data_IF_816520569667
#
_entry.id   IF_816520569667
#
_cell.length_a   1.000
_cell.length_b   1.000
_cell.length_c   1.000
_cell.angle_alpha   90.00
_cell.angle_beta   90.00
_cell.angle_gamma   90.00
#
_symmetry.space_group_name_H-M   'P 1'
#
loop_
_entity.id
_entity.type
_entity.pdbx_description
1 polymer ?
#
# COMPACT_ATOMS: atom_id res chain seq x y z
N UNK A 1 -3.31 -13.42 15.50
CA UNK A 1 -3.82 -12.29 14.93
C UNK A 1 -3.51 -11.30 14.29
N UNK A 2 -3.25 -11.52 12.94
CA UNK A 2 -2.62 -10.53 11.87
C UNK A 2 -3.46 -10.48 11.01
N UNK A 3 -3.71 -9.71 10.07
CA UNK A 3 -4.12 -9.44 9.02
C UNK A 3 -3.69 -8.29 8.32
N UNK A 4 -3.82 -7.47 8.84
CA UNK A 4 -2.83 -5.72 9.21
C UNK A 4 -3.16 -4.88 10.76
N UNK A 5 -4.17 -5.23 11.66
CA UNK A 5 -4.06 -6.64 12.38
C UNK A 5 -5.26 -7.43 12.94
N UNK A 6 -6.46 -6.44 13.00
CA UNK A 6 -7.86 -6.98 12.42
C UNK A 6 -7.97 -5.76 11.35
N UNK A 7 -8.86 -5.58 10.41
CA UNK A 7 -8.74 -4.22 9.48
C UNK A 7 -9.33 -3.64 9.60
N UNK A 8 -9.31 -2.92 11.12
CA UNK A 8 -9.73 -2.61 12.10
C UNK A 8 -10.92 -3.55 12.42
N UNK A 9 -11.39 -3.52 13.80
CA UNK A 9 -12.18 -4.27 14.60
C UNK A 9 -13.59 -4.40 13.80
N UNK A 10 -13.60 -4.71 12.68
CA UNK A 10 -14.85 -4.79 11.63
C UNK A 10 -15.86 -6.33 12.06
N UNK A 11 -15.60 -6.38 13.11
CA UNK A 11 -16.86 -7.43 13.72
C UNK A 11 -17.92 -7.18 14.85
N UNK A 12 -17.26 -5.78 15.20
CA UNK A 12 -18.20 -4.97 15.64
C UNK A 12 -19.07 -3.90 15.30
N UNK A 13 -20.08 -4.24 15.17
CA UNK A 13 -20.77 -3.57 15.03
C UNK A 13 -21.97 -3.21 16.28
N UNK A 14 -21.01 -3.70 17.21
CA UNK A 14 -21.54 -3.09 18.36
C UNK A 14 -20.79 -2.76 19.64
N UNK A 15 -20.41 -1.35 19.31
CA UNK A 15 -20.05 -0.69 20.73
C UNK A 15 -19.44 0.59 20.09
N UNK A 16 -20.36 1.62 19.95
CA UNK A 16 -20.39 3.13 20.77
C UNK A 16 -20.16 3.29 21.78
N UNK A 17 -20.38 1.88 22.58
CA UNK A 17 -20.22 2.34 24.41
C UNK A 17 -19.24 0.77 25.07
N UNK A 18 -18.46 0.89 24.72
CA UNK A 18 -16.94 -0.21 25.80
C UNK A 18 -15.89 0.52 25.19
N UNK A 19 -15.50 1.70 26.07
CA UNK A 19 -14.15 1.88 26.12
C UNK A 19 -13.14 0.60 27.09
N UNK A 20 -12.95 -0.09 26.02
CA UNK A 20 -11.73 -1.53 26.67
C UNK A 20 -10.80 -0.80 27.55
N UNK A 21 -10.57 -1.22 28.44
CA UNK A 21 -9.54 -0.01 29.12
C UNK A 21 -7.85 0.09 28.37
N UNK A 22 -6.75 0.99 28.54
CA UNK A 22 -5.82 1.45 27.94
C UNK A 22 -4.49 0.18 28.19
N UNK A 23 -4.80 -1.34 27.69
CA UNK A 23 -3.56 -2.19 27.74
C UNK A 23 -2.00 -1.20 27.60
N UNK A 24 -1.35 -0.99 28.60
CA UNK A 24 0.03 -0.40 27.94
C UNK A 24 0.69 -1.38 27.39
N UNK A 25 0.50 -1.25 25.74
CA UNK A 25 1.81 -2.20 24.73
C UNK A 25 3.01 -1.61 25.26
N UNK A 26 3.62 -2.76 25.47
CA UNK A 26 4.98 -2.81 25.16
C UNK A 26 5.72 -1.95 23.52
N UNK A 27 6.09 -0.64 23.81
CA UNK A 27 6.35 -0.36 22.36
C UNK A 27 7.80 -0.85 22.43
N UNK A 28 7.52 -2.01 21.44
CA UNK A 28 8.74 -2.61 20.60
C UNK A 28 9.05 -1.89 19.75
N UNK A 29 10.18 -0.80 19.86
CA UNK A 29 10.62 0.27 18.67
C UNK A 29 11.06 -1.10 17.25
N UNK A 30 10.61 -1.19 16.36
CA UNK A 30 10.96 -1.24 15.21
C UNK A 30 12.71 -0.77 15.30
N UNK A 31 13.61 -1.13 16.20
CA UNK A 31 15.08 -0.49 15.61
C UNK A 31 15.26 -1.26 13.91
N UNK A 32 15.43 0.14 13.15
CA UNK A 32 15.54 0.02 11.52
C UNK A 32 16.79 -1.27 11.62
N UNK A 33 16.89 -2.18 11.66
CA UNK A 33 17.86 -3.09 11.50
C UNK A 33 18.32 -3.35 10.07
N UNK A 34 19.56 -2.74 9.50
CA UNK A 34 19.95 -2.61 8.34
C UNK A 34 19.68 -4.04 7.89
N UNK A 35 19.62 -5.17 8.27
CA UNK A 35 18.93 -6.71 7.41
C UNK A 35 17.58 -7.08 7.06
N UNK A 36 16.75 -5.60 7.88
CA UNK A 36 15.27 -5.41 7.34
C UNK A 36 15.05 -5.00 6.08
N UNK A 37 16.06 -3.80 6.22
CA UNK A 37 15.92 -3.49 5.19
C UNK A 37 15.73 -4.02 3.66
N UNK A 38 16.94 -5.01 3.89
CA UNK A 38 17.72 -5.55 2.65
C UNK A 38 16.37 -6.65 2.08
N UNK A 39 15.89 -6.95 2.98
CA UNK A 39 14.61 -7.81 2.43
C UNK A 39 13.49 -7.13 2.11
N UNK A 40 13.37 -5.70 1.76
CA UNK A 40 12.57 -5.06 1.12
C UNK A 40 12.92 -4.34 -0.09
N UNK A 41 11.89 -4.89 -1.04
CA UNK A 41 12.07 -4.90 -2.57
C UNK A 41 12.33 -3.39 -2.77
N UNK A 42 12.92 -3.21 -3.72
CA UNK A 42 14.24 -2.42 -4.15
C UNK A 42 14.35 -1.36 -4.38
N UNK A 43 12.76 -0.80 -4.93
CA UNK A 43 12.11 0.14 -5.04
C UNK A 43 11.80 1.11 -3.86
N UNK A 44 11.35 0.13 -2.32
CA UNK A 44 10.84 0.83 -1.52
C UNK A 44 12.51 1.10 -0.65
N UNK A 45 13.53 0.25 -1.00
CA UNK A 45 15.05 0.67 -0.64
C UNK A 45 15.76 1.83 -1.31
N UNK A 46 15.61 2.30 -2.07
CA UNK A 46 15.71 3.55 -2.54
C UNK A 46 14.98 5.03 -2.19
N UNK A 47 13.94 4.56 -1.74
CA UNK A 47 13.06 5.94 -1.60
C UNK A 47 13.65 5.77 0.15
N UNK A 48 13.90 4.48 0.72
CA UNK A 48 14.52 4.86 2.07
C UNK A 48 15.71 5.35 2.47
N UNK A 49 16.85 4.76 1.70
CA UNK A 49 17.85 5.62 1.25
C UNK A 49 18.11 7.06 1.15
N UNK A 50 17.34 7.46 -0.27
CA UNK A 50 17.30 8.60 -0.18
C UNK A 50 16.42 9.51 1.10
N UNK A 51 15.96 9.00 2.13
CA UNK A 51 15.75 9.59 2.89
C UNK A 51 14.08 10.38 2.46
N UNK A 52 13.57 9.77 1.71
CA UNK A 52 12.04 10.27 1.29
C UNK A 52 10.97 10.00 1.90
N UNK A 53 10.85 9.08 2.95
CA UNK A 53 9.86 8.41 3.68
C UNK A 53 9.80 8.90 4.96
N UNK A 54 8.82 9.12 5.78
CA UNK A 54 9.00 9.63 6.91
C UNK A 54 9.00 8.05 7.82
N UNK A 55 9.80 8.12 8.97
CA UNK A 55 9.70 6.79 9.92
C UNK A 55 8.18 5.94 9.97
N UNK A 56 7.30 6.63 9.83
CA UNK A 56 5.97 5.86 9.97
C UNK A 56 5.87 5.38 8.36
N UNK A 57 5.80 5.83 7.72
CA UNK A 57 5.83 5.21 6.44
C UNK A 57 6.66 4.23 6.07
N UNK A 58 7.74 4.23 6.68
CA UNK A 58 8.61 2.97 6.57
C UNK A 58 8.45 1.99 7.73
N UNK A 59 7.99 2.51 9.09
CA UNK A 59 7.11 1.04 9.31
C UNK A 59 6.04 0.39 8.95
N UNK A 60 5.24 0.98 8.33
CA UNK A 60 4.17 0.65 7.39
C UNK A 60 5.18 -0.59 6.42
N UNK A 61 5.51 0.14 5.89
CA UNK A 61 6.25 -0.83 4.37
C UNK A 61 7.07 -1.81 5.46
N UNK A 62 7.77 -2.40 6.10
CA UNK A 62 8.29 -3.48 7.10
C UNK A 62 7.34 -4.11 7.36
N UNK A 63 6.13 -3.66 7.98
CA UNK A 63 4.67 -4.53 8.42
C UNK A 63 4.12 -5.00 7.46
N UNK A 64 3.87 -4.82 5.99
CA UNK A 64 3.74 -5.31 4.97
C UNK A 64 4.25 -6.19 4.31
N UNK A 65 5.58 -5.95 4.73
CA UNK A 65 6.94 -7.13 4.23
C UNK A 65 6.72 -8.63 5.57
N UNK A 66 6.65 -7.92 6.22
CA UNK A 66 6.09 -9.19 7.66
C UNK A 66 5.32 -9.81 7.42
N UNK A 67 3.65 -9.27 6.67
CA UNK A 67 2.81 -10.06 6.84
C UNK A 67 2.40 -10.66 5.47
N UNK A 68 3.57 -10.07 4.22
CA UNK A 68 3.31 -10.70 3.20
C UNK A 68 4.29 -12.05 3.05
N UNK A 69 5.28 -11.90 4.07
CA UNK A 69 6.46 -12.85 4.27
C UNK A 69 5.58 -14.16 5.18
N UNK A 70 4.62 -14.00 6.22
CA UNK A 70 3.98 -14.80 6.68
C UNK A 70 2.87 -15.14 6.00
N UNK A 71 2.28 -14.67 4.90
CA UNK A 71 1.30 -15.11 3.59
C UNK A 71 1.99 -15.77 2.58
N UNK A 72 2.90 -15.56 2.26
CA UNK A 72 3.29 -16.34 0.83
C UNK A 72 4.35 -16.97 0.85
N UNK A 73 5.25 -16.81 1.94
CA UNK A 73 6.86 -17.00 2.23
C UNK A 73 6.88 -18.60 2.23
N UNK A 74 7.99 -19.13 1.80
CA UNK A 74 8.47 -20.46 1.32
C UNK A 74 8.62 -21.39 2.27
N UNK A 75 8.19 -21.12 3.77
CA UNK A 75 8.55 -21.93 5.10
C UNK A 75 7.97 -23.41 4.53
N UNK A 76 8.93 -23.95 4.69
CA UNK A 76 9.11 -25.57 4.62
C UNK A 76 8.58 -25.86 5.86
N UNK A 77 8.49 -25.46 6.62
CA UNK A 77 7.78 -25.93 8.11
C UNK A 77 6.38 -25.35 8.49
N UNK A 78 5.54 -26.37 8.90
CA UNK A 78 4.44 -25.89 8.87
C UNK A 78 4.18 -24.24 9.69
N UNK A 79 3.63 -23.16 9.17
CA UNK A 79 3.68 -21.93 10.09
C UNK A 79 3.49 -22.26 11.40
N UNK A 80 4.04 -21.90 12.46
CA UNK A 80 4.12 -21.96 13.60
C UNK A 80 3.19 -20.68 14.17
N UNK A 81 2.10 -20.72 14.08
CA UNK A 81 1.12 -19.14 13.73
C UNK A 81 1.11 -18.73 15.56
N UNK A 82 2.04 -19.43 16.72
CA UNK A 82 1.88 -18.93 17.51
C UNK A 82 3.49 -18.30 17.99
N UNK A 83 4.83 -18.28 16.61
CA UNK A 83 5.57 -17.30 16.80
C UNK A 83 5.62 -15.89 16.24
N UNK A 84 4.90 -15.87 15.10
CA UNK A 84 4.49 -14.61 14.49
C UNK A 84 3.35 -13.60 15.64
N UNK A 85 2.72 -14.44 16.16
CA UNK A 85 1.10 -13.89 17.48
C UNK A 85 2.12 -12.78 18.52
N UNK A 86 3.53 -13.28 18.55
CA UNK A 86 4.01 -12.43 19.60
C UNK A 86 4.99 -11.60 18.86
N UNK A 87 5.49 -11.33 17.76
CA UNK A 87 5.67 -10.03 16.97
C UNK A 87 5.02 -9.34 16.42
N UNK A 88 3.71 -10.04 16.00
CA UNK A 88 2.84 -8.69 15.65
C UNK A 88 1.58 -8.70 16.49
N UNK A 89 2.29 -8.27 17.73
CA UNK A 89 1.20 -7.17 18.51
C UNK A 89 0.30 -5.87 18.30
N UNK A 90 -0.65 -5.96 18.73
CA UNK A 90 -1.56 -4.96 17.99
C UNK A 90 -0.76 -4.02 18.76
N UNK A 91 -0.21 -3.17 17.69
CA UNK A 91 0.85 -1.70 17.88
C UNK A 91 -0.33 -0.36 17.70
N UNK A 92 -1.08 -0.42 16.75
CA UNK A 92 -1.74 0.67 16.27
C UNK A 92 -3.32 0.45 16.68
N UNK A 93 -4.54 1.14 16.60
CA UNK A 93 -6.19 1.05 16.73
C UNK A 93 -6.49 0.91 15.09
N UNK A 94 -6.02 2.17 14.91
CA UNK A 94 -6.48 2.35 13.64
C UNK A 94 -5.27 2.88 12.55
N UNK A 95 -5.66 3.07 11.23
CA UNK A 95 -4.75 3.12 9.84
C UNK A 95 -3.98 4.78 10.05
N UNK A 96 -4.40 5.43 10.96
CA UNK A 96 -4.22 6.98 11.10
C UNK A 96 -3.25 6.80 11.56
N UNK A 97 -3.17 6.10 13.02
CA UNK A 97 -2.06 6.14 14.40
C UNK A 97 -1.08 5.60 13.59
N UNK A 98 -1.22 4.38 12.71
CA UNK A 98 0.18 4.02 12.01
C UNK A 98 0.44 4.41 11.10
N UNK A 99 -0.09 5.19 10.15
CA UNK A 99 0.12 6.48 9.35
C UNK A 99 -0.48 7.72 9.40
N UNK A 100 0.34 8.22 10.39
CA UNK A 100 -0.38 10.01 10.90
C UNK A 100 -0.87 10.73 9.41
N UNK A 101 0.02 10.36 8.21
CA UNK A 101 0.15 11.10 7.31
C UNK A 101 -1.17 11.20 6.46
N UNK A 102 -1.88 9.81 6.29
CA UNK A 102 -3.38 10.05 6.57
C UNK A 102 -4.56 10.49 7.11
N UNK A 103 -4.28 11.35 8.09
CA UNK A 103 -5.43 12.08 9.04
C UNK A 103 -4.17 13.76 9.21
N UNK A 104 -3.74 13.82 8.30
CA UNK A 104 -3.11 14.79 7.98
C UNK A 104 -4.31 15.63 7.36
N UNK A 105 -4.65 17.02 7.40
CA UNK A 105 -6.10 17.78 6.84
C UNK A 105 -5.42 18.02 5.45
N UNK A 106 -6.00 17.65 3.92
CA UNK A 106 -6.01 17.85 3.24
C UNK A 106 -6.40 19.34 2.69
N UNK A 107 -5.03 20.16 2.05
CA UNK A 107 -5.00 21.68 1.76
C UNK A 107 -5.71 20.70 0.24
N UNK A 108 -6.96 21.91 -0.42
CA UNK A 108 -7.83 22.02 -1.07
C UNK A 108 -6.75 22.15 -2.48
N UNK A 109 -5.91 22.97 -2.34
CA UNK A 109 -5.17 23.53 -3.73
C UNK A 109 -4.21 22.62 -3.35
N UNK A 110 -3.54 22.24 -2.72
CA UNK A 110 -1.53 20.90 -2.30
C UNK A 110 -2.32 19.59 -2.77
N UNK A 111 -1.66 19.03 -3.91
CA UNK A 111 -1.12 17.68 -3.84
C UNK A 111 -0.84 16.99 -2.56
N UNK A 112 -1.46 15.94 -2.85
CA UNK A 112 -1.00 14.79 -1.10
C UNK A 112 0.64 14.50 -1.69
N UNK A 113 1.44 14.55 -0.86
CA UNK A 113 2.78 14.48 -0.06
C UNK A 113 2.99 12.33 -0.56
N UNK A 114 3.94 12.15 -1.52
CA UNK A 114 4.26 10.90 -1.81
C UNK A 114 4.12 10.28 -0.69
N UNK A 115 4.52 10.01 0.50
CA UNK A 115 3.85 9.54 1.57
C UNK A 115 2.37 8.67 2.29
N UNK A 116 1.73 10.01 2.18
CA UNK A 116 0.22 9.57 1.94
C UNK A 116 -0.37 8.79 0.73
N UNK A 117 -0.07 9.17 -0.47
CA UNK A 117 -0.37 8.19 -1.34
C UNK A 117 0.36 6.47 -1.39
N UNK A 118 1.53 6.50 -1.27
CA UNK A 118 2.02 5.40 -0.84
C UNK A 118 1.45 4.46 0.62
N UNK A 119 1.28 5.69 1.45
CA UNK A 119 0.17 4.53 2.73
C UNK A 119 -1.31 4.04 2.18
N UNK A 120 -1.72 5.13 1.30
CA UNK A 120 -2.79 4.62 0.59
C UNK A 120 -2.86 3.49 -0.04
N UNK A 121 -2.18 3.72 -1.20
CA UNK A 121 -1.80 1.89 -2.00
C UNK A 121 -0.92 1.16 -1.64
N UNK A 122 -0.33 1.00 -0.65
CA UNK A 122 -0.53 -0.37 0.47
C UNK A 122 -1.63 -0.40 0.81
N UNK A 123 -1.91 0.52 1.85
CA UNK A 123 -3.66 0.21 1.93
C UNK A 123 -4.77 -0.84 1.29
N UNK A 124 -4.76 -0.22 -0.04
CA UNK A 124 -5.10 -0.82 -1.96
C UNK A 124 -4.77 -2.12 -1.59
N UNK A 125 -3.65 -2.52 -2.42
CA UNK A 125 -2.44 -3.17 -2.04
C UNK A 125 -2.99 -4.52 -1.36
N UNK A 126 -2.65 -4.54 0.03
CA UNK A 126 -2.97 -5.07 0.86
C UNK A 126 -4.34 -6.02 0.75
N UNK A 127 -4.94 -4.84 0.64
CA UNK A 127 -6.71 -4.90 1.28
C UNK A 127 -7.29 -6.18 -0.39
N UNK A 128 -6.30 -5.88 -1.83
CA UNK A 128 -6.38 -6.49 -2.67
C UNK A 128 -5.67 -8.42 -2.58
N UNK A 129 -5.01 -8.48 -1.88
CA UNK A 129 -4.53 -9.74 -2.27
C UNK A 129 -3.94 -10.59 -1.24
N UNK A 130 -4.48 -9.55 0.35
CA UNK A 130 -4.52 -10.35 1.81
C UNK A 130 -5.77 -10.63 2.38
N UNK A 131 -6.59 -9.91 1.28
CA UNK A 131 -7.87 -10.36 2.43
C UNK A 131 -9.05 -10.44 1.22
N UNK A 132 -9.52 -11.55 1.19
CA UNK A 132 -10.79 -11.95 0.21
C UNK A 132 -11.87 -11.65 0.87
N UNK A 133 -12.12 -11.39 2.19
CA UNK A 133 -13.31 -11.60 2.61
C UNK A 133 -13.91 -10.41 2.35
N UNK A 134 -15.47 -10.51 2.76
CA UNK A 134 -16.40 -9.35 1.98
C UNK A 134 -16.73 -8.21 3.39
N UNK A 135 -16.17 -8.83 4.75
CA UNK A 135 -16.33 -7.70 5.84
C UNK A 135 -15.28 -6.83 5.44
N UNK A 136 -14.73 -6.65 4.49
CA UNK A 136 -13.44 -5.68 4.41
C UNK A 136 -14.39 -4.39 3.59
N UNK A 137 -15.02 -4.46 3.02
CA UNK A 137 -15.64 -4.27 1.71
C UNK A 137 -15.51 -2.53 1.42
N UNK A 138 -16.15 -2.21 3.06
CA UNK A 138 -16.47 -0.95 3.47
C UNK A 138 -14.77 -0.50 3.21
N UNK A 139 -13.83 -0.86 4.11
CA UNK A 139 -12.16 0.04 4.38
C UNK A 139 -11.93 -0.12 2.78
N UNK A 140 -11.97 -1.09 1.97
CA UNK A 140 -11.42 -1.11 0.91
C UNK A 140 -11.95 -0.49 -0.72
N UNK A 141 -13.24 0.01 0.10
CA UNK A 141 -13.94 0.67 -0.97
C UNK A 141 -13.52 2.65 -0.54
N UNK A 142 -13.07 2.42 0.37
CA UNK A 142 -12.45 3.80 1.46
C UNK A 142 -11.47 3.90 1.21
N UNK A 143 -10.72 3.59 1.29
CA UNK A 143 -8.94 3.51 0.99
C UNK A 143 -9.17 3.57 -0.90
N UNK A 144 -9.28 2.54 -1.49
CA UNK A 144 -9.58 3.05 -3.04
C UNK A 144 -10.12 4.03 -3.33
N UNK A 145 -11.11 4.72 -2.92
CA UNK A 145 -11.89 6.34 -3.12
C UNK A 145 -11.06 7.19 -2.90
N UNK A 146 -10.72 7.23 -1.56
CA UNK A 146 -9.20 7.82 -1.35
C UNK A 146 -8.36 8.55 -2.09
N UNK A 147 -7.66 7.03 -2.16
CA UNK A 147 -6.10 6.86 -3.41
C UNK A 147 -6.80 7.62 -4.59
N UNK A 148 -8.02 7.31 -5.10
CA UNK A 148 -8.70 7.67 -6.36
C UNK A 148 -8.76 8.84 -6.78
N UNK A 149 -9.12 10.16 -5.24
CA UNK A 149 -9.21 11.01 -5.20
C UNK A 149 -8.37 11.61 -5.00
N UNK A 150 -6.83 11.55 -4.25
CA UNK A 150 -5.92 12.05 -4.83
C UNK A 150 -4.80 12.17 -5.56
N UNK A 151 -5.18 10.99 -6.16
CA UNK A 151 -4.48 10.71 -7.88
C UNK A 151 -5.04 11.78 -8.60
N UNK A 152 -5.87 12.56 -9.02
CA UNK A 152 -7.49 12.90 -9.72
C UNK A 152 -6.26 14.40 -9.24
N UNK A 153 -6.11 14.63 -8.51
CA UNK A 153 -5.05 15.83 -8.31
C UNK A 153 -3.71 15.65 -8.33
N UNK A 154 -3.05 14.99 -8.35
CA UNK A 154 -1.73 14.45 -8.49
C UNK A 154 -1.22 15.33 -9.95
N UNK A 155 -1.00 16.20 -10.24
CA UNK A 155 -0.84 16.70 -11.42
C UNK A 155 0.86 17.48 -12.03
N UNK A 156 1.72 17.20 -10.76
CA UNK A 156 2.78 17.27 -10.31
C UNK A 156 4.24 16.20 -10.70
N UNK A 157 4.97 16.53 -11.72
CA UNK A 157 6.24 15.52 -11.68
C UNK A 157 6.86 15.56 -10.54
N UNK A 158 7.61 14.66 -10.41
CA UNK A 158 8.78 14.51 -9.33
C UNK A 158 9.98 14.79 -9.78
N UNK A 159 11.21 15.56 -9.72
CA UNK A 159 12.27 15.67 -9.96
C UNK A 159 13.21 14.71 -9.95
N UNK A 160 12.90 13.48 -8.90
CA UNK A 160 13.63 12.23 -8.85
C UNK A 160 13.03 11.43 -9.10
N UNK A 161 13.71 10.46 -9.90
CA UNK A 161 13.43 9.23 -10.57
C UNK A 161 12.53 8.03 -9.25
N UNK A 162 13.43 7.79 -8.43
CA UNK A 162 12.33 6.92 -7.58
C UNK A 162 11.61 7.70 -7.01
N UNK A 163 11.14 8.72 -6.71
CA UNK A 163 9.73 8.98 -6.41
C UNK A 163 8.70 8.77 -7.47
N UNK A 164 9.08 9.40 -8.79
CA UNK A 164 8.55 9.16 -9.87
C UNK A 164 8.58 7.58 -9.86
N UNK A 165 9.29 6.42 -9.97
CA UNK A 165 8.84 4.93 -10.45
C UNK A 165 8.27 5.13 -9.19
N UNK A 166 7.94 5.01 -7.96
CA UNK A 166 7.05 4.55 -7.07
C UNK A 166 5.69 5.29 -7.10
N UNK A 167 5.89 6.60 -8.01
CA UNK A 167 4.02 7.40 -7.64
C UNK A 167 4.09 6.12 -9.04
N UNK A 168 4.25 5.51 -10.30
CA UNK A 168 3.87 4.76 -10.99
C UNK A 168 3.75 3.28 -10.37
N UNK A 169 3.83 2.95 -9.07
CA UNK A 169 3.81 1.85 -8.97
C UNK A 169 2.53 2.45 -8.16
N UNK A 170 2.16 3.22 -6.89
CA UNK A 170 1.36 3.25 -6.89
C UNK A 170 -0.27 3.91 -7.95
N UNK A 171 -0.18 4.60 -9.22
CA UNK A 171 -1.09 4.48 -10.29
C UNK A 171 -1.46 3.15 -10.76
N UNK A 172 -0.45 2.47 -10.81
CA UNK A 172 -0.88 0.76 -11.21
C UNK A 172 -1.88 0.42 -9.81
N UNK A 173 -1.58 0.41 -8.84
CA UNK A 173 -2.32 -0.24 -7.31
C UNK A 173 -3.41 0.35 -7.73
N UNK A 174 -4.01 1.39 -7.77
CA UNK A 174 -5.17 1.97 -8.12
C UNK A 174 -6.12 1.60 -8.99
N UNK A 175 -5.44 1.65 -10.65
CA UNK A 175 -5.99 1.18 -11.63
C UNK A 175 -6.42 -0.43 -11.68
N UNK A 176 -5.16 -1.07 -10.72
CA UNK A 176 -6.04 -2.63 -10.73
C UNK A 176 -7.27 -2.44 -9.68
N UNK A 177 -7.43 -2.10 -8.91
CA UNK A 177 -8.59 -1.82 -7.74
C UNK A 177 -9.42 -1.67 -8.17
N UNK A 178 -9.33 -1.15 -9.79
CA UNK A 178 -10.89 -0.49 -10.66
C UNK A 178 -11.15 -1.67 -11.54
N UNK A 179 -10.43 -2.46 -12.03
CA UNK A 179 -10.47 -3.59 -13.08
C UNK A 179 -11.62 -4.30 -12.49
N UNK A 180 -12.72 -5.05 -12.85
CA UNK A 180 -13.39 -5.84 -12.74
C UNK A 180 -13.15 -7.60 -13.01
N UNK A 181 -14.24 -8.04 -12.88
CA UNK A 181 -13.80 -9.49 -12.54
C UNK A 181 -13.48 -10.35 -14.24
N UNK A 182 -13.55 -9.15 -15.43
CA UNK A 182 -13.23 -9.26 -16.49
C UNK A 182 -12.03 -8.02 -17.14
N UNK A 183 -11.56 -7.76 -16.09
CA UNK A 183 -9.90 -7.42 -16.26
C UNK A 183 -10.17 -5.85 -17.30
N UNK A 184 -11.42 -5.36 -17.27
CA UNK A 184 -12.21 -4.24 -17.84
C UNK A 184 -12.27 -3.19 -16.40
N UNK A 185 -11.56 -1.92 -16.76
CA UNK A 185 -12.07 -0.49 -16.06
C UNK A 185 -13.33 -0.24 -16.48
N UNK A 186 -13.77 0.28 -15.21
CA UNK A 186 -15.01 0.66 -15.65
C UNK A 186 -15.46 2.50 -14.68
N UNK A 187 -16.19 3.20 -15.39
CA UNK A 187 -16.55 4.73 -14.76
C UNK A 187 -15.23 5.12 -14.38
N UNK A 188 -15.00 5.55 -13.12
CA UNK A 188 -13.49 6.05 -12.66
C UNK A 188 -11.86 5.24 -13.31
N UNK A 189 -12.36 4.03 -13.28
CA UNK A 189 -10.81 3.56 -13.71
C UNK A 189 -10.78 3.96 -14.67
N UNK A 190 -11.89 3.96 -15.82
CA UNK A 190 -11.22 4.61 -17.08
C UNK A 190 -10.34 5.86 -17.12
N UNK A 191 -11.37 6.87 -16.06
CA UNK A 191 -10.92 8.14 -16.23
C UNK A 191 -9.50 7.89 -15.75
N UNK A 192 -9.18 7.15 -14.59
CA UNK A 192 -7.80 7.56 -14.19
C UNK A 192 -6.74 6.41 -15.48
N UNK A 193 -7.63 5.25 -16.19
CA UNK A 193 -6.25 5.25 -17.15
C UNK A 193 -6.06 6.42 -17.99
N UNK A 194 -6.73 7.14 -18.50
CA UNK A 194 -6.74 8.23 -19.56
C UNK A 194 -5.49 8.83 -18.76
N UNK A 195 -5.68 9.94 -17.64
CA UNK A 195 -4.98 10.48 -16.74
C UNK A 195 -3.30 9.76 -16.61
N UNK A 196 -3.19 8.21 -16.29
CA UNK A 196 -2.19 7.76 -16.54
C UNK A 196 -1.12 7.83 -17.26
N UNK A 197 -1.94 7.70 -18.59
CA UNK A 197 -1.43 7.49 -19.87
C UNK A 197 -0.77 8.61 -20.36
N UNK A 198 -1.66 9.96 -19.92
CA UNK A 198 -0.84 11.22 -20.03
C UNK A 198 0.27 11.53 -19.09
N UNK A 199 0.41 11.10 -17.94
CA UNK A 199 1.43 11.28 -16.81
C UNK A 199 2.40 10.52 -17.61
N UNK A 200 2.55 9.65 -17.64
CA UNK A 200 3.46 8.36 -18.18
C UNK A 200 3.85 8.56 -18.80
N UNK A 201 3.75 9.21 -20.53
CA UNK A 201 3.61 8.87 -21.85
C UNK A 201 4.85 8.38 -22.46
N UNK A 202 6.16 9.28 -21.39
CA UNK A 202 7.46 9.21 -21.73
C UNK A 202 7.97 7.24 -21.51
N UNK A 203 7.76 7.07 -19.89
CA UNK A 203 8.10 5.91 -19.18
C UNK A 203 7.34 5.15 -20.11
N UNK A 204 6.33 5.06 -20.55
CA UNK A 204 5.18 4.45 -21.63
C UNK A 204 5.57 4.05 -23.46
N UNK A 205 6.42 5.38 -23.36
CA UNK A 205 7.06 4.77 -24.57
C UNK A 205 8.04 4.00 -24.46
N UNK A 206 9.03 3.71 -23.48
CA UNK A 206 10.05 2.46 -23.60
C UNK A 206 9.29 1.31 -23.54
N UNK A 207 8.17 0.78 -23.91
CA UNK A 207 7.41 -0.21 -23.79
C UNK A 207 6.87 -1.14 -22.70
N UNK A 208 6.73 -2.16 -22.39
CA UNK A 208 5.78 -2.83 -21.24
C UNK A 208 6.91 -3.17 -20.78
N UNK A 209 8.45 -3.77 -21.28
CA UNK A 209 9.27 -4.02 -20.45
C UNK A 209 10.38 -3.10 -19.57
N UNK A 210 10.33 -1.92 -19.68
CA UNK A 210 10.47 -1.24 -19.01
C UNK A 210 9.86 -0.46 -17.56
N UNK A 211 7.99 -0.42 -18.03
CA UNK A 211 7.34 -0.01 -17.12
C UNK A 211 7.09 -1.67 -16.18
N UNK A 212 7.41 -2.60 -16.41
CA UNK A 212 7.05 -3.73 -15.74
C UNK A 212 8.11 -3.95 -15.27
N UNK A 213 9.67 -3.93 -15.28
CA UNK A 213 10.90 -3.45 -14.21
C UNK A 213 10.71 -3.10 -13.11
N UNK A 214 9.95 -1.43 -13.54
CA UNK A 214 10.00 -0.47 -12.44
C UNK A 214 8.66 -1.12 -11.23
N UNK A 215 7.73 -1.50 -11.67
CA UNK A 215 6.80 -1.97 -10.88
C UNK A 215 7.13 -3.16 -10.02
N UNK A 216 7.63 -4.42 -11.01
CA UNK A 216 7.96 -5.51 -10.26
C UNK A 216 9.00 -4.85 -9.00
N UNK A 217 9.77 -3.87 -9.40
CA UNK A 217 10.73 -3.62 -8.03
C UNK A 217 9.94 -3.30 -6.74
N UNK A 218 8.97 -2.70 -7.02
CA UNK A 218 7.90 -2.48 -5.31
C UNK A 218 6.99 -3.63 -5.56
N UNK A 219 6.90 -4.84 -6.06
CA UNK A 219 6.41 -6.34 -5.40
C UNK A 219 6.94 -6.96 -4.55
N UNK A 220 5.61 -7.26 -3.34
CA UNK A 220 6.49 -8.43 -2.68
C UNK A 220 5.50 -9.97 -3.22
N UNK A 221 4.93 -9.78 -3.92
CA UNK A 221 4.27 -10.72 -4.58
C UNK A 221 3.98 -10.33 -6.36
N UNK A 222 3.66 -11.39 -6.84
CA UNK A 222 3.24 -11.29 -8.44
C UNK A 222 1.64 -10.82 -8.49
N UNK A 223 0.61 -10.82 -7.22
CA UNK A 223 -0.95 -10.42 -7.51
C UNK A 223 -1.15 -9.52 -8.12
N UNK A 224 -0.04 -8.37 -8.51
CA UNK A 224 0.00 -7.28 -9.08
C UNK A 224 -0.58 -7.71 -10.77
N UNK A 225 -1.79 -7.73 -11.18
CA UNK A 225 -1.72 -7.71 -12.33
C UNK A 225 -0.78 -6.69 -13.43
N UNK A 226 0.47 -6.87 -13.69
CA UNK A 226 0.92 -6.16 -14.52
C UNK A 226 0.79 -6.12 -16.10
N UNK A 227 0.24 -6.81 -16.64
CA UNK A 227 -0.32 -7.11 -18.02
C UNK A 227 -1.24 -6.28 -18.00
N UNK A 228 -1.85 -5.63 -17.13
CA UNK A 228 -2.18 -4.06 -17.97
C UNK A 228 -1.46 -2.95 -18.57
N UNK A 229 0.19 -2.76 -18.35
CA UNK A 229 1.03 -2.12 -19.10
C UNK A 229 0.57 -2.14 -20.58
N UNK A 230 0.76 -3.49 -20.95
CA UNK A 230 0.81 -3.79 -22.04
C UNK A 230 -0.52 -3.22 -23.08
N UNK A 231 -1.88 -2.83 -22.07
CA UNK A 231 -2.85 -2.74 -22.71
C UNK A 231 -2.47 -0.82 -22.64
N UNK A 232 -1.50 -0.43 -22.02
CA UNK A 232 -1.23 1.43 -21.54
C UNK A 232 -0.56 1.90 -22.43
N UNK A 233 0.58 0.77 -22.80
CA UNK A 233 1.61 1.29 -23.83
C UNK A 233 1.44 1.21 -25.19
#
# INVERSE_FOLDING_TARGET
>A
MCRFEYLSSLGTEISFLQEAPPVPYPIHAIDLDASALDELPSGFRHLIHGAKLSRNVIEVIQRANIVNDATFGKSKTTPNYNTYKLEITAKYFDYIEACPELGSPDDPWSEAPLGKLLCLALLVYCCNDLCPVSALSASKTSARRGLTAELLKCTSTHDEKCEEECLLWVWIVALNAWRNNLGVWTGVGSELSILFKARFRLILGGGYEGCSYIVESFLWNPSLDITLLAALA
#
